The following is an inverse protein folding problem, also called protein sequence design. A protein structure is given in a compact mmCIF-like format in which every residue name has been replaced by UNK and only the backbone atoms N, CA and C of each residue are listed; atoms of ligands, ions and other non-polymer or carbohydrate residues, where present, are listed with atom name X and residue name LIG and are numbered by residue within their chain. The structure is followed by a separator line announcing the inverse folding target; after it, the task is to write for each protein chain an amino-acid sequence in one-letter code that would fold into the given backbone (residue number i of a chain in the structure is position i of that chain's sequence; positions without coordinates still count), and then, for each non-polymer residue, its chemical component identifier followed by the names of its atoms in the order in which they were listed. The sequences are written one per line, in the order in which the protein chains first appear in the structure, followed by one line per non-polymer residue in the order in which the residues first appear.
data_IF_612967238685
#
_entry.id   IF_612967238685
#
_cell.length_a   1.000
_cell.length_b   1.000
_cell.length_c   1.000
_cell.angle_alpha   90.00
_cell.angle_beta   90.00
_cell.angle_gamma   90.00
#
_symmetry.space_group_name_H-M   'P 1'
#
loop_
_entity.id
_entity.type
_entity.pdbx_description
1 polymer ?
#
# COMPACT_ATOMS: atom_id res chain seq x y z
N UNK A 1 11.39 -20.73 8.98
CA UNK A 1 12.86 -20.41 8.07
C UNK A 1 12.37 -20.39 6.42
N UNK A 2 12.41 -19.24 6.14
CA UNK A 2 12.20 -19.52 4.40
C UNK A 2 13.06 -20.06 3.86
N UNK A 3 12.36 -20.65 2.90
CA UNK A 3 13.92 -21.22 1.97
C UNK A 3 13.80 -20.85 1.05
N UNK A 4 15.27 -20.30 0.63
CA UNK A 4 15.13 -19.47 -0.57
C UNK A 4 15.69 -20.60 -1.46
N UNK A 5 15.20 -20.43 -2.67
CA UNK A 5 16.22 -21.23 -3.96
C UNK A 5 16.23 -20.23 -4.58
N UNK A 6 17.65 -20.77 -5.36
CA UNK A 6 18.42 -20.16 -6.40
C UNK A 6 17.94 -20.00 -7.76
N UNK A 7 17.09 -21.28 -7.95
CA UNK A 7 16.95 -21.42 -9.51
C UNK A 7 16.68 -20.43 -10.08
N UNK A 8 17.55 -20.37 -11.37
CA UNK A 8 17.61 -19.43 -12.89
C UNK A 8 16.15 -19.58 -13.41
N UNK A 9 15.37 -20.90 -13.19
CA UNK A 9 14.11 -21.16 -14.09
C UNK A 9 13.23 -21.58 -12.51
N UNK A 10 11.97 -21.52 -13.06
CA UNK A 10 11.11 -22.14 -12.08
C UNK A 10 9.67 -21.78 -12.76
N UNK A 11 8.55 -23.18 -12.84
CA UNK A 11 7.53 -23.54 -13.43
C UNK A 11 6.46 -23.66 -12.34
N UNK A 12 5.57 -22.94 -12.84
CA UNK A 12 4.66 -22.80 -11.45
C UNK A 12 3.45 -23.60 -12.75
N UNK A 13 2.71 -24.99 -12.18
CA UNK A 13 2.13 -25.56 -12.98
C UNK A 13 0.29 -25.65 -12.48
N UNK A 14 -0.72 -26.18 -13.34
CA UNK A 14 -1.89 -26.10 -13.16
C UNK A 14 -2.57 -25.05 -11.69
N UNK A 15 -1.66 -23.46 -11.84
CA UNK A 15 -2.46 -22.44 -11.07
C UNK A 15 -3.84 -21.51 -11.83
N UNK A 16 -4.84 -21.12 -10.96
CA UNK A 16 -5.30 -20.30 -11.39
C UNK A 16 -4.69 -18.86 -11.62
N UNK A 17 -4.66 -18.22 -12.43
CA UNK A 17 -3.30 -16.82 -12.73
C UNK A 17 -4.64 -15.48 -12.67
N UNK A 18 -4.13 -14.55 -12.15
CA UNK A 18 -4.96 -13.37 -12.81
C UNK A 18 -4.14 -12.42 -13.97
N UNK A 19 -4.54 -12.99 -15.50
CA UNK A 19 -4.05 -12.69 -16.42
C UNK A 19 -4.87 -12.15 -17.32
N UNK A 20 -4.93 -10.65 -17.59
CA UNK A 20 -5.78 -9.70 -18.71
C UNK A 20 -6.92 -9.39 -18.32
N UNK A 21 -7.24 -9.43 -16.93
CA UNK A 21 -7.58 -8.66 -15.70
C UNK A 21 -9.01 -10.09 -15.68
N UNK A 22 -8.62 -11.43 -16.13
CA UNK A 22 -9.38 -12.60 -15.79
C UNK A 22 -8.62 -13.60 -15.09
N UNK A 23 -9.28 -14.75 -14.18
CA UNK A 23 -8.36 -16.08 -13.66
C UNK A 23 -8.48 -16.72 -14.60
N UNK A 24 -7.55 -17.46 -15.09
CA UNK A 24 -7.16 -17.80 -16.39
C UNK A 24 -6.22 -19.44 -15.61
N UNK A 25 -6.83 -20.67 -15.96
CA UNK A 25 -6.31 -22.41 -15.54
C UNK A 25 -4.76 -22.01 -16.37
N UNK A 26 -3.82 -21.90 -15.58
CA UNK A 26 -2.26 -21.86 -16.34
C UNK A 26 -1.18 -22.36 -16.07
N UNK A 27 0.02 -22.90 -16.48
CA UNK A 27 1.00 -22.43 -16.38
C UNK A 27 2.14 -21.79 -16.50
N UNK A 28 3.07 -21.27 -15.63
CA UNK A 28 3.68 -19.99 -15.62
C UNK A 28 5.37 -21.12 -15.29
N UNK A 29 6.56 -19.75 -16.43
CA UNK A 29 7.65 -20.33 -16.67
C UNK A 29 8.36 -19.27 -16.52
N UNK A 30 9.11 -19.32 -15.10
CA UNK A 30 10.32 -18.02 -15.04
C UNK A 30 11.06 -18.27 -15.61
N UNK A 31 12.01 -17.29 -15.95
CA UNK A 31 13.64 -17.66 -16.46
C UNK A 31 14.66 -16.09 -16.15
N UNK A 32 15.54 -16.27 -15.69
CA UNK A 32 16.30 -15.34 -15.27
C UNK A 32 15.87 -13.84 -14.82
N UNK A 33 14.66 -14.35 -14.04
CA UNK A 33 13.74 -13.13 -13.40
C UNK A 33 12.72 -12.55 -13.89
N UNK A 34 12.45 -13.11 -14.85
CA UNK A 34 10.94 -12.58 -15.58
C UNK A 34 10.26 -13.90 -15.89
N UNK A 35 9.11 -13.36 -16.65
CA UNK A 35 7.64 -14.36 -16.55
C UNK A 35 8.20 -14.98 -18.46
N UNK A 36 9.10 -15.78 -18.55
CA UNK A 36 9.44 -16.19 -19.93
C UNK A 36 8.28 -16.31 -20.82
N UNK A 37 7.71 -17.78 -20.29
CA UNK A 37 6.18 -18.10 -20.80
C UNK A 37 4.81 -17.85 -19.72
N UNK A 38 3.61 -17.81 -20.61
CA UNK A 38 2.22 -18.44 -19.77
C UNK A 38 1.36 -19.15 -21.02
N UNK A 39 1.26 -20.58 -20.30
CA UNK A 39 0.34 -21.25 -21.24
C UNK A 39 -0.67 -21.67 -20.51
N UNK A 40 -1.64 -22.37 -21.44
CA UNK A 40 -2.85 -22.96 -20.64
C UNK A 40 -2.31 -24.13 -19.81
N UNK A 41 -3.06 -24.65 -18.65
CA UNK A 41 -2.56 -25.76 -17.94
C UNK A 41 -2.17 -26.99 -18.75
N UNK A 42 -1.32 -27.63 -17.86
CA UNK A 42 -1.09 -28.82 -18.86
C UNK A 42 -0.29 -29.13 -20.22
N UNK A 43 -0.14 -27.76 -20.46
CA UNK A 43 0.76 -27.93 -21.81
C UNK A 43 2.12 -28.44 -22.00
N UNK A 44 2.79 -28.85 -21.46
CA UNK A 44 3.75 -29.88 -21.41
C UNK A 44 5.22 -28.69 -21.04
N UNK A 45 5.02 -27.94 -20.33
CA UNK A 45 5.97 -27.00 -20.19
C UNK A 45 6.83 -27.87 -19.35
N UNK A 46 8.48 -27.44 -19.33
CA UNK A 46 8.94 -28.20 -18.38
C UNK A 46 10.40 -27.15 -17.88
N UNK A 47 10.50 -27.19 -16.55
CA UNK A 47 11.87 -26.71 -15.96
C UNK A 47 12.67 -27.56 -14.96
N UNK A 48 13.88 -27.63 -14.45
CA UNK A 48 13.95 -28.26 -13.59
C UNK A 48 13.46 -28.12 -12.60
N UNK A 49 12.80 -27.24 -11.67
CA UNK A 49 12.18 -26.79 -10.88
C UNK A 49 10.59 -26.64 -10.98
N UNK A 50 10.11 -27.53 -10.41
CA UNK A 50 8.68 -27.28 -10.73
C UNK A 50 7.70 -27.12 -9.53
N UNK A 51 6.69 -26.89 -9.75
CA UNK A 51 5.59 -26.66 -8.28
C UNK A 51 4.65 -26.79 -9.16
N UNK A 52 3.68 -27.47 -7.59
CA UNK A 52 2.46 -27.77 -8.44
C UNK A 52 1.70 -26.72 -7.72
N UNK A 53 0.39 -25.82 -8.48
CA UNK A 53 -0.16 -24.78 -8.73
C UNK A 53 -1.64 -24.90 -8.06
N UNK A 54 -2.16 -26.05 -7.94
CA UNK A 54 -3.43 -26.88 -7.85
C UNK A 54 -4.20 -26.00 -6.72
N UNK A 55 -5.00 -25.31 -6.62
CA UNK A 55 -5.84 -25.27 -5.84
C UNK A 55 -5.24 -23.39 -4.85
N UNK A 56 -4.27 -23.68 -5.99
CA UNK A 56 -3.22 -21.79 -5.70
C UNK A 56 -4.01 -20.50 -6.77
N UNK A 57 -4.17 -19.42 -5.90
CA UNK A 57 -4.05 -17.97 -6.84
C UNK A 57 -2.87 -17.05 -7.19
N UNK A 58 -2.40 -16.88 -8.65
CA UNK A 58 -1.35 -16.35 -8.64
C UNK A 58 -1.82 -15.14 -9.15
N UNK A 59 -1.71 -13.88 -8.62
CA UNK A 59 -1.43 -12.43 -8.90
C UNK A 59 -0.28 -11.70 -9.15
N UNK A 60 -0.40 -10.59 -9.70
CA UNK A 60 0.70 -9.55 -9.83
C UNK A 60 1.40 -9.06 -8.45
N UNK A 61 2.78 -9.35 -8.38
CA UNK A 61 3.19 -9.24 -6.64
C UNK A 61 2.62 -8.45 -5.67
N UNK A 62 2.02 -8.38 -4.48
CA UNK A 62 0.93 -7.38 -3.68
C UNK A 62 2.40 -5.75 -3.49
N UNK A 63 1.53 -5.03 -3.49
CA UNK A 63 2.12 -3.79 -3.22
C UNK A 63 1.47 -2.72 -2.36
N UNK A 64 1.91 -2.93 -1.01
CA UNK A 64 1.27 -1.93 0.41
C UNK A 64 1.97 -0.66 0.30
N UNK A 65 1.08 0.23 -0.29
CA UNK A 65 1.38 1.78 -0.07
C UNK A 65 1.70 2.70 1.03
N UNK A 66 1.10 2.28 2.43
CA UNK A 66 0.93 2.55 3.21
C UNK A 66 1.20 1.15 4.25
N UNK A 67 2.60 1.99 4.87
CA UNK A 67 3.05 0.93 6.12
C UNK A 67 4.35 2.24 7.02
N UNK A 68 4.34 1.61 8.26
CA UNK A 68 5.58 2.44 8.56
C UNK A 68 6.83 1.30 8.92
N UNK A 69 8.25 1.66 8.91
CA UNK A 69 8.98 1.27 9.13
C UNK A 69 9.88 1.72 9.86
N UNK A 70 10.06 2.81 10.23
CA UNK A 70 11.59 3.27 11.16
C UNK A 70 11.31 3.33 12.53
N UNK A 71 11.90 2.31 13.16
CA UNK A 71 12.01 1.29 14.25
C UNK A 71 11.71 2.74 15.61
N UNK A 72 10.76 2.22 16.61
CA UNK A 72 10.26 2.72 17.76
C UNK A 72 11.31 2.94 18.68
N UNK A 73 12.54 2.24 18.53
CA UNK A 73 14.29 2.77 19.46
C UNK A 73 14.58 4.24 18.77
N UNK A 74 14.17 4.15 17.70
CA UNK A 74 14.81 5.55 17.14
C UNK A 74 13.87 6.40 17.06
N UNK A 75 13.21 6.59 17.76
CA UNK A 75 11.95 7.42 17.88
C UNK A 75 10.35 7.65 17.08
N UNK A 76 10.84 6.79 15.84
CA UNK A 76 9.97 6.28 14.59
C UNK A 76 8.60 5.39 15.21
N UNK A 77 7.49 4.69 14.86
CA UNK A 77 6.13 4.40 14.90
C UNK A 77 6.48 2.82 13.90
N UNK A 78 7.67 2.59 13.26
CA UNK A 78 7.38 1.41 12.22
C UNK A 78 7.81 -0.04 12.66
N UNK A 79 6.93 -0.79 12.46
CA UNK A 79 7.31 -2.76 12.71
C UNK A 79 8.47 -2.85 11.97
N UNK A 80 8.77 -4.63 11.97
CA UNK A 80 9.85 -5.20 11.30
C UNK A 80 9.40 -5.64 9.85
N UNK A 81 10.04 -5.09 9.30
CA UNK A 81 9.75 -5.49 7.61
C UNK A 81 9.43 -7.19 7.61
N UNK A 82 9.82 -8.32 8.34
CA UNK A 82 9.92 -9.30 8.25
C UNK A 82 7.84 -10.06 9.04
N UNK A 83 7.11 -8.80 9.08
CA UNK A 83 5.89 -8.97 9.51
C UNK A 83 5.24 -8.42 8.73
N UNK A 84 5.33 -7.78 7.89
CA UNK A 84 4.40 -6.71 6.71
C UNK A 84 5.08 -7.26 5.20
N UNK A 85 6.71 -7.54 4.87
CA UNK A 85 7.21 -7.22 3.33
C UNK A 85 6.49 -8.93 3.17
N UNK A 86 7.78 -9.43 2.52
CA UNK A 86 7.78 -10.94 1.83
C UNK A 86 7.28 -11.63 2.31
N UNK A 87 7.34 -12.49 3.76
CA UNK A 87 6.92 -12.98 4.72
C UNK A 87 5.74 -13.16 4.69
N UNK A 88 4.87 -11.95 4.09
CA UNK A 88 3.50 -12.04 4.25
C UNK A 88 2.41 -11.74 2.93
N UNK A 89 3.26 -11.96 1.89
CA UNK A 89 3.31 -12.11 0.39
C UNK A 89 3.47 -10.62 0.31
N UNK A 90 4.09 -9.71 0.37
CA UNK A 90 4.10 -8.46 -0.58
C UNK A 90 5.28 -8.08 -0.86
N UNK A 91 5.33 -7.75 -2.11
CA UNK A 91 6.81 -7.69 -3.43
C UNK A 91 7.22 -6.02 -3.22
N UNK A 92 6.25 -5.30 -3.33
CA UNK A 92 6.75 -3.56 -2.60
C UNK A 92 5.95 -2.97 -1.44
N UNK A 93 7.30 -2.39 -0.35
CA UNK A 93 6.15 -1.84 0.62
C UNK A 93 6.69 -0.12 0.03
N UNK A 94 6.02 0.42 0.74
CA UNK A 94 5.83 1.84 0.80
C UNK A 94 6.03 2.99 2.11
N UNK A 95 7.00 2.79 2.75
CA UNK A 95 6.96 3.71 4.11
C UNK A 95 6.68 4.99 3.61
N UNK A 96 5.31 4.94 4.92
CA UNK A 96 4.56 6.57 4.18
C UNK A 96 4.58 7.81 5.14
N UNK A 97 6.00 8.14 5.45
CA UNK A 97 6.60 9.49 5.88
C UNK A 97 6.96 9.22 7.43
N UNK A 98 7.10 7.93 7.80
CA UNK A 98 7.89 7.99 9.06
C UNK A 98 8.93 8.67 9.37
N UNK A 99 9.66 9.19 8.65
CA UNK A 99 10.89 9.89 8.32
C UNK A 99 10.87 10.59 7.60
N UNK A 100 11.60 12.21 7.94
CA UNK A 100 11.32 12.86 6.94
C UNK A 100 13.02 13.40 6.71
N UNK A 101 13.49 14.29 6.10
CA UNK A 101 14.64 14.17 5.24
C UNK A 101 15.88 14.37 6.36
N UNK A 102 15.68 14.74 7.42
CA UNK A 102 16.50 14.64 8.45
C UNK A 102 17.21 13.60 9.11
N UNK A 103 16.52 12.27 9.12
CA UNK A 103 16.25 11.51 9.53
C UNK A 103 16.56 9.77 8.81
N UNK A 104 16.60 10.51 7.09
CA UNK A 104 16.92 9.48 5.83
C UNK A 104 17.76 8.66 5.85
N UNK A 105 18.97 9.53 6.08
CA UNK A 105 20.12 8.21 6.25
C UNK A 105 20.62 7.16 7.34
N UNK A 106 19.50 7.33 8.48
CA UNK A 106 19.29 6.29 9.60
C UNK A 106 18.62 5.70 9.13
N UNK A 107 17.53 5.95 8.19
CA UNK A 107 16.43 4.50 8.02
C UNK A 107 16.56 3.85 7.15
N UNK A 108 17.28 4.67 6.17
CA UNK A 108 18.33 3.82 4.87
C UNK A 108 19.03 3.06 5.04
N UNK A 109 20.20 2.58 6.66
CA UNK A 109 21.08 2.31 6.59
C UNK A 109 20.12 1.11 8.26
N UNK A 110 19.60 1.27 8.55
CA UNK A 110 18.46 0.34 9.44
C UNK A 110 17.49 -0.40 9.08
N UNK A 111 16.92 0.04 7.52
CA UNK A 111 15.53 -0.28 7.12
C UNK A 111 16.00 -0.85 5.91
N UNK A 112 16.02 0.37 4.81
CA UNK A 112 16.61 -0.03 3.51
C UNK A 112 17.97 -1.07 3.46
N UNK A 113 18.50 -0.76 3.98
CA UNK A 113 19.93 -2.03 4.06
C UNK A 113 19.83 -3.36 4.72
N UNK A 114 18.27 -3.80 5.14
CA UNK A 114 17.94 -5.20 5.68
C UNK A 114 17.47 -5.35 5.27
N UNK A 115 16.32 -4.79 4.51
CA UNK A 115 15.22 -5.02 3.75
C UNK A 115 15.35 -6.27 2.73
N UNK A 116 14.64 -7.52 3.05
CA UNK A 116 13.89 -8.14 1.49
C UNK A 116 13.40 -7.65 0.80
N UNK A 117 12.41 -7.45 1.20
CA UNK A 117 11.31 -6.60 0.14
C UNK A 117 11.97 -4.99 -0.30
N UNK A 118 11.60 -4.97 -1.63
CA UNK A 118 12.11 -3.64 -1.75
C UNK A 118 11.23 -2.61 -1.11
N UNK A 119 11.51 -1.69 -0.36
CA UNK A 119 10.97 -0.84 0.07
C UNK A 119 11.15 0.49 -0.58
N UNK A 120 10.44 1.38 -0.47
CA UNK A 120 10.18 3.02 -1.33
C UNK A 120 9.80 3.96 -0.38
N UNK A 121 9.96 5.15 0.21
CA UNK A 121 10.06 6.17 0.97
C UNK A 121 8.74 7.62 0.73
N UNK A 122 8.74 7.96 1.27
CA UNK A 122 7.75 9.34 0.74
C UNK A 122 8.34 10.08 2.38
N UNK A 123 9.00 11.01 1.86
CA UNK A 123 9.83 11.64 2.62
C UNK A 123 8.46 12.90 3.33
N UNK A 124 8.60 12.35 4.96
CA UNK A 124 7.60 13.31 5.32
C UNK A 124 8.00 14.89 5.40
N UNK A 125 6.96 16.00 5.66
CA UNK A 125 7.53 17.07 5.26
C UNK A 125 7.72 18.04 6.58
N UNK A 126 7.73 17.59 8.14
CA UNK A 126 8.34 17.37 8.97
C UNK A 126 9.33 16.97 9.17
N UNK A 127 11.18 17.77 8.94
CA UNK A 127 12.29 17.08 8.57
C UNK A 127 12.70 15.95 9.59
N UNK A 128 12.03 15.46 10.63
CA UNK A 128 12.24 14.92 11.81
C UNK A 128 10.85 13.50 11.45
N UNK A 129 10.06 13.91 10.36
CA UNK A 129 9.16 12.76 10.28
C UNK A 129 8.19 12.51 11.39
N UNK A 130 7.84 11.17 11.50
CA UNK A 130 6.41 10.94 12.44
C UNK A 130 7.82 10.96 14.13
N UNK A 131 7.47 11.35 14.87
CA UNK A 131 8.15 11.23 16.43
C UNK A 131 6.96 10.27 17.52
N UNK A 132 6.95 8.81 17.78
CA UNK A 132 6.06 8.89 18.15
C UNK A 132 5.36 8.78 19.62
N UNK A 133 6.18 9.45 20.71
CA UNK A 133 6.42 9.93 21.89
C UNK A 133 5.65 11.27 21.81
N UNK A 134 5.79 12.05 20.59
CA UNK A 134 5.69 13.04 20.83
C UNK A 134 4.60 14.00 19.33
N UNK A 135 3.78 12.72 19.35
CA UNK A 135 3.15 13.10 17.59
C UNK A 135 1.78 14.51 17.78
N UNK A 136 1.66 14.63 18.72
CA UNK A 136 0.68 15.51 19.35
C UNK A 136 1.26 16.83 19.34
N UNK A 137 2.52 17.29 19.50
CA UNK A 137 3.28 18.51 19.42
C UNK A 137 4.29 19.11 18.17
N UNK A 138 3.30 19.23 17.77
CA UNK A 138 3.46 19.96 16.33
C UNK A 138 3.82 21.54 16.07
N UNK A 139 4.98 22.09 15.71
CA UNK A 139 4.83 23.47 15.59
C UNK A 139 5.23 23.87 13.94
N UNK A 140 4.70 25.22 13.93
CA UNK A 140 4.85 25.27 12.27
C UNK A 140 6.84 25.20 12.13
N UNK A 141 7.41 25.36 10.97
CA UNK A 141 8.80 25.71 10.81
C UNK A 141 9.65 24.44 11.16
N UNK A 142 9.07 22.95 11.51
CA UNK A 142 10.22 21.67 11.57
C UNK A 142 9.95 21.37 10.04
N UNK A 143 9.41 22.11 9.11
CA UNK A 143 10.19 21.20 7.66
C UNK A 143 11.33 21.76 7.21
N UNK A 144 12.00 21.28 5.90
CA UNK A 144 12.94 21.77 5.49
C UNK A 144 12.89 21.41 3.86
N UNK A 145 12.44 21.96 3.00
CA UNK A 145 12.41 21.44 1.63
C UNK A 145 13.65 21.53 1.06
N UNK A 146 14.24 22.69 1.52
CA UNK A 146 16.04 22.53 0.89
C UNK A 146 16.77 20.84 1.41
N UNK A 147 17.14 20.55 2.49
CA UNK A 147 17.15 19.28 2.62
C UNK A 147 16.17 18.61 2.20
N UNK A 148 14.88 18.30 2.17
CA UNK A 148 14.37 17.45 1.37
C UNK A 148 14.53 16.89 -0.02
N UNK A 149 15.22 18.67 -1.03
CA UNK A 149 15.18 18.50 -1.87
C UNK A 149 16.77 17.62 -2.47
N UNK A 150 17.59 17.90 -1.64
CA UNK A 150 19.39 17.02 -1.37
C UNK A 150 19.20 15.74 -1.52
N UNK A 151 18.18 15.59 -0.72
CA UNK A 151 17.74 13.81 -0.13
C UNK A 151 17.46 13.31 -1.35
N UNK A 152 16.40 14.05 -1.62
CA UNK A 152 15.42 12.96 -3.12
C UNK A 152 16.53 13.45 -4.20
N UNK A 153 17.47 14.05 -4.42
CA UNK A 153 18.28 14.05 -5.43
C UNK A 153 19.52 12.68 -5.66
N UNK A 154 19.67 12.62 -4.01
CA UNK A 154 20.99 11.52 -4.09
C UNK A 154 19.96 10.01 -3.90
N UNK A 155 18.79 10.06 -3.99
CA UNK A 155 17.76 8.56 -4.17
C UNK A 155 16.87 8.60 -4.59
N UNK A 156 17.12 9.03 -5.91
CA UNK A 156 15.50 9.15 -6.91
C UNK A 156 14.95 7.68 -6.94
N UNK A 157 15.69 6.80 -6.63
CA UNK A 157 15.15 5.18 -7.14
C UNK A 157 14.58 4.61 -5.52
N UNK A 158 14.03 5.53 -4.76
CA UNK A 158 13.68 5.18 -3.35
C UNK A 158 12.58 6.05 -2.83
N UNK A 159 13.15 7.15 -3.22
CA UNK A 159 11.83 8.66 -2.82
C UNK A 159 10.77 8.61 -3.36
N UNK A 160 9.76 8.37 -3.62
CA UNK A 160 8.73 8.29 -4.29
C UNK A 160 7.89 9.29 -4.37
N UNK A 161 7.68 10.56 -3.09
CA UNK A 161 7.15 11.29 -3.05
C UNK A 161 7.28 12.23 -1.56
N UNK A 162 6.23 12.88 -1.16
CA UNK A 162 6.46 13.85 -0.13
C UNK A 162 4.56 13.66 1.13
N UNK A 163 4.78 13.24 2.30
CA UNK A 163 3.87 12.57 2.83
C UNK A 163 3.66 13.83 3.71
N UNK A 164 2.52 14.05 3.81
CA UNK A 164 1.78 15.06 5.03
C UNK A 164 0.46 14.23 5.85
N UNK A 165 0.50 14.97 6.77
CA UNK A 165 -0.80 14.40 7.64
C UNK A 165 -1.57 15.36 8.10
N UNK A 166 -2.75 15.70 7.38
CA UNK A 166 -3.65 16.47 7.79
C UNK A 166 -4.58 16.18 8.59
N UNK A 167 -4.35 16.23 10.33
CA UNK A 167 -5.01 15.75 10.69
C UNK A 167 -5.44 17.08 12.69
N UNK A 168 -6.19 17.56 12.86
CA UNK A 168 -5.86 18.56 13.67
C UNK A 168 -5.18 18.05 15.26
N UNK A 169 -4.69 16.54 15.45
CA UNK A 169 -4.44 16.10 15.84
C UNK A 169 -2.45 16.07 15.40
N UNK A 170 -2.08 16.48 14.74
CA UNK A 170 -0.75 16.58 13.88
C UNK A 170 -0.37 17.48 13.64
N UNK A 171 -1.16 18.34 13.46
CA UNK A 171 -0.95 19.91 13.17
C UNK A 171 -0.35 20.95 13.91
N UNK A 172 0.12 22.34 13.25
CA UNK A 172 0.36 23.11 13.95
C UNK A 172 -0.85 23.69 14.00
N UNK A 173 -0.77 24.15 15.64
CA UNK A 173 -2.14 24.59 16.24
C UNK A 173 -2.82 26.44 16.12
N UNK A 174 -1.72 26.98 15.52
CA UNK A 174 -1.99 28.09 14.87
C UNK A 174 -2.48 27.83 13.43
N UNK A 175 -2.69 27.59 12.78
CA UNK A 175 -2.80 27.38 11.07
C UNK A 175 -2.52 25.90 10.66
N UNK A 176 -3.64 25.19 10.57
CA UNK A 176 -3.89 23.70 10.34
C UNK A 176 -3.99 23.23 8.87
N UNK A 177 -3.43 24.66 8.28
CA UNK A 177 -2.90 24.17 6.54
C UNK A 177 -1.80 24.43 6.36
N UNK A 178 -0.95 24.57 7.33
CA UNK A 178 0.56 25.01 6.96
C UNK A 178 1.26 23.82 6.55
N UNK A 179 1.06 23.00 6.96
CA UNK A 179 2.27 21.44 6.31
C UNK A 179 1.41 20.92 5.64
N UNK A 180 0.35 21.47 5.16
CA UNK A 180 -0.45 20.75 3.79
C UNK A 180 -0.08 22.06 2.69
N UNK A 181 0.12 23.06 2.90
CA UNK A 181 0.67 24.29 1.93
C UNK A 181 2.52 23.64 1.50
N UNK A 182 3.01 23.30 2.99
CA UNK A 182 4.36 23.13 2.48
C UNK A 182 4.75 21.75 1.99
N UNK A 183 4.16 20.74 1.99
CA UNK A 183 4.11 19.71 1.31
C UNK A 183 3.38 19.69 -0.02
N UNK A 184 2.43 20.53 -0.76
CA UNK A 184 2.37 20.81 -2.03
C UNK A 184 3.30 21.30 -2.95
N UNK A 185 3.76 22.50 -2.08
CA UNK A 185 5.07 23.52 -2.37
C UNK A 185 6.54 22.36 -2.52
N UNK A 186 6.77 21.85 -1.70
CA UNK A 186 7.54 20.70 -1.77
C UNK A 186 7.44 19.57 -3.02
N UNK A 187 6.18 19.12 -3.14
CA UNK A 187 5.79 18.12 -4.19
C UNK A 187 5.92 18.92 -5.69
N UNK A 188 5.97 20.11 -5.87
CA UNK A 188 6.01 21.23 -6.93
C UNK A 188 7.55 21.34 -7.39
N UNK A 189 7.96 21.41 -6.38
CA UNK A 189 9.80 21.89 -6.39
C UNK A 189 10.35 20.50 -6.75
N UNK A 190 10.03 19.55 -5.90
CA UNK A 190 10.82 18.41 -6.22
C UNK A 190 10.10 17.74 -7.44
N UNK A 191 8.85 18.01 -7.97
CA UNK A 191 8.52 17.09 -9.25
C UNK A 191 8.01 15.92 -8.69
N UNK A 192 7.76 15.85 -7.46
CA UNK A 192 6.94 14.32 -7.29
C UNK A 192 5.56 14.66 -5.93
N UNK A 193 5.31 13.09 -6.13
CA UNK A 193 3.82 13.90 -5.69
C UNK A 193 3.54 13.82 -4.24
N UNK A 194 2.63 14.08 -3.64
CA UNK A 194 2.08 13.88 -2.35
C UNK A 194 1.23 12.97 -1.72
N UNK A 195 1.18 12.45 -0.84
CA UNK A 195 0.43 11.60 -0.03
C UNK A 195 -0.13 12.36 0.99
N UNK A 196 -1.28 13.05 1.28
CA UNK A 196 -2.25 13.96 2.58
C UNK A 196 -2.64 12.69 2.70
N UNK A 197 -2.02 12.25 4.45
CA UNK A 197 -3.36 11.88 5.23
C UNK A 197 -4.38 12.58 5.80
N UNK A 198 -5.76 12.60 5.43
CA UNK A 198 -6.87 13.08 6.13
C UNK A 198 -7.12 12.56 7.36
N UNK A 199 -7.44 13.66 8.23
CA UNK A 199 -7.81 12.64 9.67
C UNK A 199 -9.30 13.67 10.22
N UNK A 200 -9.03 14.01 11.41
CA UNK A 200 -9.89 15.18 12.10
C UNK A 200 -9.92 16.55 12.08
N UNK A 201 -10.79 17.37 11.86
CA UNK A 201 -10.67 18.27 11.11
C UNK A 201 -10.35 19.48 12.31
N UNK A 202 -10.20 20.57 12.44
CA UNK A 202 -9.33 20.95 10.93
C UNK A 202 -7.94 20.66 10.05
N UNK A 203 -7.86 20.59 9.06
CA UNK A 203 -8.19 21.56 8.03
C UNK A 203 -9.11 20.45 7.34
N UNK A 204 -10.16 20.73 6.63
CA UNK A 204 -11.45 20.71 5.81
C UNK A 204 -10.95 19.93 4.55
N UNK A 205 -11.58 18.94 3.80
CA UNK A 205 -11.38 18.72 2.56
C UNK A 205 -11.49 19.29 1.78
N UNK A 206 -12.66 20.19 1.50
CA UNK A 206 -12.77 20.90 0.71
C UNK A 206 -12.02 22.13 0.76
N UNK A 207 -10.74 22.29 1.53
CA UNK A 207 -9.44 22.95 1.69
C UNK A 207 -8.15 22.39 1.25
N UNK A 208 -8.26 20.90 0.70
CA UNK A 208 -7.07 20.46 0.92
C UNK A 208 -7.44 19.94 -0.60
N UNK A 209 -8.17 19.04 -1.37
CA UNK A 209 -8.46 18.86 -2.33
C UNK A 209 -7.86 19.84 -3.98
N UNK A 210 -8.93 20.64 -3.38
CA UNK A 210 -8.55 21.65 -4.79
C UNK A 210 -7.39 22.18 -4.66
N UNK A 211 -6.32 21.91 -3.69
CA UNK A 211 -4.92 22.45 -3.68
C UNK A 211 -4.07 21.31 -4.42
N UNK A 212 -4.89 19.95 -4.52
CA UNK A 212 -4.09 18.52 -4.72
C UNK A 212 -3.82 18.56 -6.84
N UNK A 213 -2.91 17.91 -6.82
CA UNK A 213 -2.43 18.06 -8.63
C UNK A 213 -2.48 16.57 -8.75
N UNK A 214 -2.70 16.33 -10.03
CA UNK A 214 -2.69 14.95 -10.86
C UNK A 214 -1.53 14.56 -10.06
N UNK A 215 -1.98 13.08 -9.89
CA UNK A 215 -0.62 12.54 -9.37
C UNK A 215 -0.67 12.00 -7.64
N UNK A 216 -0.79 13.11 -7.25
CA UNK A 216 -1.33 13.24 -5.62
C UNK A 216 -2.27 12.48 -5.21
N UNK A 217 -2.12 12.05 -3.84
CA UNK A 217 -2.74 10.61 -3.32
C UNK A 217 -3.75 11.50 -2.07
N UNK A 218 -4.69 10.73 -1.73
CA UNK A 218 -5.50 11.09 -0.42
C UNK A 218 -6.05 9.83 -0.09
N UNK A 219 -5.10 9.16 1.08
CA UNK A 219 -5.30 8.30 1.80
C UNK A 219 -6.51 8.01 3.17
N UNK A 220 -6.61 7.32 3.61
CA UNK A 220 -7.78 7.09 4.68
C UNK A 220 -8.93 6.78 4.07
N UNK A 221 -9.25 7.25 2.60
CA UNK A 221 -10.59 7.46 1.93
C UNK A 221 -12.12 7.01 2.89
N UNK A 222 -11.67 5.74 3.06
CA UNK A 222 -13.21 4.85 4.01
C UNK A 222 -12.91 4.98 5.38
N UNK A 223 -12.46 6.44 6.19
CA UNK A 223 -12.59 6.67 7.39
C UNK A 223 -13.76 7.05 7.75
N UNK A 224 -14.48 7.22 9.10
CA UNK A 224 -16.49 7.43 9.52
C UNK A 224 -16.07 7.90 10.81
N UNK A 225 -15.11 8.57 11.20
CA UNK A 225 -15.08 9.43 12.33
C UNK A 225 -14.31 11.27 11.97
N UNK A 226 -14.89 12.14 11.51
CA UNK A 226 -14.64 13.02 11.31
C UNK A 226 -15.28 13.48 9.78
N UNK A 227 -14.64 14.30 9.16
CA UNK A 227 -14.82 14.69 7.91
C UNK A 227 -14.17 13.32 7.02
N UNK A 228 -15.03 12.87 6.17
CA UNK A 228 -14.91 11.17 5.41
C UNK A 228 -15.72 11.90 3.78
N UNK A 229 -15.34 11.05 3.06
CA UNK A 229 -15.75 10.90 1.40
C UNK A 229 -17.08 11.63 1.16
N UNK A 230 -18.42 10.75 2.02
CA UNK A 230 -19.09 11.07 1.68
C UNK A 230 -19.67 11.86 2.83
N UNK A 231 -20.73 13.11 2.04
CA UNK A 231 -21.62 13.67 2.76
C UNK A 231 -22.87 13.61 3.83
N UNK A 232 -23.49 14.55 3.53
CA UNK A 232 -24.33 14.26 5.20
C UNK A 232 -25.41 13.35 4.71
N UNK A 233 -25.82 13.26 3.21
CA UNK A 233 -26.77 12.29 2.44
C UNK A 233 -26.30 11.15 2.26
N UNK A 234 -25.04 10.58 3.02
CA UNK A 234 -24.43 9.63 2.42
C UNK A 234 -23.93 9.78 0.68
N UNK A 235 -23.94 10.60 0.38
CA UNK A 235 -23.75 10.57 -1.03
C UNK A 235 -22.06 10.96 -0.82
N UNK A 236 -21.04 10.09 -2.15
CA UNK A 236 -20.10 10.42 -2.42
C UNK A 236 -19.56 12.56 -2.96
N UNK A 237 -19.00 13.31 -1.79
CA UNK A 237 -18.77 14.60 -1.82
C UNK A 237 -18.63 14.90 -3.25
N UNK A 238 -18.89 15.97 -4.21
CA UNK A 238 -18.73 16.58 -5.11
C UNK A 238 -16.83 17.08 -5.11
N UNK A 239 -16.52 17.46 -3.97
CA UNK A 239 -15.45 17.69 -4.11
C UNK A 239 -14.37 16.63 -4.58
N UNK A 240 -15.08 15.05 -3.60
CA UNK A 240 -13.73 14.34 -3.93
C UNK A 240 -14.34 13.52 -5.56
N UNK A 241 -14.97 13.93 -5.94
CA UNK A 241 -15.01 13.17 -7.47
C UNK A 241 -14.69 14.24 -8.25
N UNK A 242 -14.43 15.49 -8.01
CA UNK A 242 -14.21 16.32 -8.87
C UNK A 242 -12.23 16.16 -8.96
N UNK A 243 -12.14 15.99 -7.60
CA UNK A 243 -10.83 15.70 -7.29
C UNK A 243 -10.16 14.52 -8.02
N UNK A 244 -10.68 13.54 -8.36
CA UNK A 244 -10.52 12.03 -9.08
C UNK A 244 -10.80 12.71 -10.55
N UNK A 245 -11.39 13.04 -10.77
CA UNK A 245 -11.56 13.39 -12.49
C UNK A 245 -10.20 14.53 -12.56
N UNK A 246 -9.60 15.19 -11.64
CA UNK A 246 -8.36 15.83 -11.89
C UNK A 246 -7.30 14.86 -12.08
N UNK A 247 -7.69 13.35 -11.37
CA UNK A 247 -5.93 12.73 -11.55
C UNK A 247 -6.03 12.69 -10.14
N UNK A 248 -6.49 13.38 -9.08
CA UNK A 248 -6.08 12.82 -7.48
C UNK A 248 -6.17 11.00 -7.25
N UNK A 249 -5.27 10.34 -6.95
CA UNK A 249 -5.56 8.95 -6.15
C UNK A 249 -6.32 9.13 -4.76
N UNK A 250 -6.69 8.03 -4.67
CA UNK A 250 -7.40 7.23 -3.61
C UNK A 250 -6.76 6.13 -3.29
N UNK A 251 -6.70 6.07 -1.71
CA UNK A 251 -5.63 5.32 -0.78
C UNK A 251 -6.48 4.92 0.54
N UNK A 252 -6.55 3.52 0.76
CA UNK A 252 -7.43 2.96 1.94
C UNK A 252 -6.83 3.31 3.02
N UNK A 253 -5.23 3.49 3.24
CA UNK A 253 -4.88 2.81 4.38
C UNK A 253 -5.52 2.33 5.95
N UNK A 254 -5.69 1.42 5.63
CA UNK A 254 -6.73 0.84 6.52
C UNK A 254 -6.46 1.14 8.51
N UNK A 255 -5.12 0.99 8.97
CA UNK A 255 -4.74 1.38 9.92
C UNK A 255 -5.13 0.99 11.39
N UNK A 256 -5.28 1.84 12.47
CA UNK A 256 -5.77 1.64 13.50
C UNK A 256 -7.28 2.36 13.49
N UNK A 257 -7.45 3.70 12.16
CA UNK A 257 -8.71 4.85 12.64
C UNK A 257 -9.27 5.02 11.70
N UNK A 258 -8.64 4.42 10.31
CA UNK A 258 -8.61 4.43 8.76
C UNK A 258 -9.76 4.08 7.71
N UNK A 259 -10.15 2.94 8.22
CA UNK A 259 -11.04 1.98 7.74
C UNK A 259 -12.82 1.77 8.47
N UNK A 260 -13.89 1.93 7.43
CA UNK A 260 -15.21 1.43 8.23
C UNK A 260 -15.62 0.91 7.18
N UNK A 261 -16.40 -0.22 7.29
CA UNK A 261 -17.01 -0.42 6.16
C UNK A 261 -18.15 -0.12 5.57
N UNK A 262 -18.93 0.81 6.92
CA UNK A 262 -20.07 1.68 6.26
C UNK A 262 -19.45 2.70 5.17
N UNK A 263 -18.18 3.37 4.99
CA UNK A 263 -18.09 4.20 3.92
C UNK A 263 -17.25 3.49 2.55
N UNK A 264 -16.96 2.55 3.10
CA UNK A 264 -16.24 1.72 1.74
C UNK A 264 -17.79 0.87 0.73
N UNK A 265 -18.69 0.56 2.14
CA UNK A 265 -20.01 -0.22 1.09
C UNK A 265 -21.14 1.02 0.31
N UNK A 266 -20.81 2.01 1.16
CA UNK A 266 -21.57 3.00 0.85
C UNK A 266 -20.77 3.66 -0.46
N UNK A 267 -19.51 3.58 -0.24
CA UNK A 267 -18.99 4.38 -1.93
C UNK A 267 -18.64 3.19 -2.78
N UNK A 268 -18.83 1.77 -2.30
CA UNK A 268 -19.05 1.14 -3.60
C UNK A 268 -20.66 0.88 -4.51
N UNK A 269 -21.42 0.80 -3.46
CA UNK A 269 -22.97 1.34 -4.19
C UNK A 269 -22.97 2.43 -4.96
N UNK A 270 -22.22 3.50 -5.10
CA UNK A 270 -22.21 4.63 -5.60
C UNK A 270 -21.23 4.03 -7.00
N UNK A 271 -20.23 3.01 -7.61
CA UNK A 271 -19.98 3.31 -8.19
C UNK A 271 -18.38 3.53 -8.38
N UNK A 272 -17.90 3.99 -6.92
CA UNK A 272 -16.46 4.42 -6.51
C UNK A 272 -15.55 3.86 -6.43
N UNK A 273 -15.18 2.96 -7.17
CA UNK A 273 -13.92 1.46 -7.77
C UNK A 273 -12.55 2.11 -7.88
N UNK A 274 -12.49 3.58 -8.00
CA UNK A 274 -10.94 4.40 -8.21
C UNK A 274 -10.02 4.60 -7.06
N UNK A 275 -9.66 3.79 -6.31
CA UNK A 275 -8.86 3.16 -5.84
C UNK A 275 -7.93 2.00 -5.47
N UNK A 276 -6.77 2.31 -4.42
CA UNK A 276 -5.82 1.19 -4.09
C UNK A 276 -5.92 1.31 -2.39
N UNK A 277 -5.52 -0.44 -2.35
CA UNK A 277 -5.96 -1.24 -1.17
C UNK A 277 -4.02 -0.98 -0.38
N UNK A 278 -4.36 -0.44 0.90
CA UNK A 278 -2.91 -0.09 1.59
C UNK A 278 -3.94 -0.34 3.02
N UNK A 279 -2.21 -0.71 3.81
CA UNK A 279 -2.88 -1.15 5.06
C UNK A 279 -2.53 -0.43 6.08
N UNK A 280 -1.74 0.85 6.51
CA UNK A 280 -1.18 1.43 7.25
C UNK A 280 -0.75 0.36 8.59
N UNK A 281 -0.05 -0.36 8.31
CA UNK A 281 0.97 -1.56 9.06
C UNK A 281 2.19 -0.72 9.84
N UNK A 282 1.87 -0.87 10.66
CA UNK A 282 2.79 -0.15 12.35
C UNK A 282 2.57 -0.91 13.11
N UNK A 283 3.38 -0.67 14.05
CA UNK A 283 3.67 -1.37 15.76
C UNK A 283 2.17 -1.78 16.47
N UNK A 284 1.09 -0.32 16.26
CA UNK A 284 -0.21 -0.63 16.59
C UNK A 284 -1.01 -1.60 16.06
N UNK A 285 -1.47 -1.32 14.10
CA UNK A 285 -2.08 -1.77 13.45
C UNK A 285 -1.66 -3.40 13.02
N UNK A 286 -0.42 -3.65 13.55
CA UNK A 286 0.11 -5.10 13.36
C UNK A 286 -0.34 -6.00 14.55
N UNK A 287 -0.88 -5.69 15.72
CA UNK A 287 -1.62 -7.13 16.86
C UNK A 287 -2.88 -6.44 16.62
N UNK A 288 -3.66 -5.43 16.15
CA UNK A 288 -4.92 -5.44 15.86
C UNK A 288 -5.55 -5.61 14.89
N UNK A 289 -6.22 -4.97 14.32
CA UNK A 289 -7.07 -4.99 13.13
C UNK A 289 -7.30 -4.92 12.24
N UNK A 290 -5.64 -4.41 12.01
CA UNK A 290 -5.03 -4.63 10.08
C UNK A 290 -4.51 -5.87 10.10
N UNK A 291 -3.69 -6.31 11.11
CA UNK A 291 -2.89 -7.57 10.99
C UNK A 291 -2.12 -7.51 10.11
N UNK A 292 -2.40 -8.14 8.81
CA UNK A 292 -1.55 -8.44 7.84
C UNK A 292 -1.83 -7.93 6.54
N UNK A 293 -1.22 -7.79 5.74
CA UNK A 293 -2.09 -7.12 4.50
C UNK A 293 -3.07 -7.95 3.75
N UNK A 294 -3.01 -9.11 3.52
CA UNK A 294 -3.98 -10.48 3.48
C UNK A 294 -5.13 -10.79 4.33
N UNK A 295 -5.26 -10.36 5.25
CA UNK A 295 -5.99 -9.76 5.97
C UNK A 295 -6.82 -8.77 5.64
N UNK A 296 -6.34 -7.90 5.64
CA UNK A 296 -6.62 -6.23 5.04
C UNK A 296 -7.53 -6.50 3.85
N UNK A 297 -6.71 -7.40 2.48
CA UNK A 297 -7.78 -7.80 1.34
C UNK A 297 -9.08 -8.56 1.67
N UNK A 298 -8.58 -9.07 2.48
CA UNK A 298 -10.17 -10.67 2.69
C UNK A 298 -11.06 -9.36 3.55
N UNK A 299 -10.65 -8.17 3.84
CA UNK A 299 -11.79 -7.68 4.59
C UNK A 299 -12.58 -6.88 3.57
N UNK A 300 -12.08 -5.89 2.13
CA UNK A 300 -12.78 -6.06 0.96
C UNK A 300 -13.40 -7.25 0.88
N UNK A 301 -13.18 -8.35 0.32
CA UNK A 301 -13.97 -9.70 -0.39
C UNK A 301 -14.89 -9.79 0.61
N UNK A 302 -14.76 -10.05 1.83
CA UNK A 302 -15.79 -10.02 2.71
C UNK A 302 -16.89 -8.54 2.90
N UNK A 303 -16.65 -7.38 1.95
CA UNK A 303 -17.65 -6.80 1.68
C UNK A 303 -18.21 -6.10 0.46
N UNK A 304 -18.08 -7.48 -0.19
CA UNK A 304 -18.70 -8.03 -1.52
C UNK A 304 -17.86 -7.47 -2.69
N UNK A 305 -16.85 -7.08 -2.71
CA UNK A 305 -15.55 -7.09 -4.01
C UNK A 305 -15.20 -8.37 -4.49
N UNK A 306 -15.21 -8.32 -5.84
CA UNK A 306 -14.98 -9.95 -6.26
C UNK A 306 -13.18 -10.11 -6.09
N UNK A 307 -12.56 -11.09 -6.31
CA UNK A 307 -11.46 -11.58 -5.83
C UNK A 307 -10.47 -10.40 -7.43
N UNK A 308 -10.72 -10.24 -8.77
CA UNK A 308 -10.15 -9.37 -9.65
C UNK A 308 -9.87 -8.11 -9.11
N UNK A 309 -11.26 -7.72 -8.20
CA UNK A 309 -11.27 -6.28 -7.82
C UNK A 309 -10.17 -5.86 -7.06
N UNK A 310 -10.62 -7.36 -5.52
CA UNK A 310 -8.96 -6.83 -4.69
C UNK A 310 -7.80 -6.80 -5.31
N UNK A 311 -7.62 -7.78 -6.08
CA UNK A 311 -5.59 -8.06 -6.62
C UNK A 311 -5.41 -7.11 -7.35
N UNK A 312 -6.19 -6.28 -8.46
CA UNK A 312 -5.70 -5.02 -9.26
C UNK A 312 -5.41 -4.23 -8.08
N UNK A 313 -6.24 -3.48 -6.82
CA UNK A 313 -6.03 -2.76 -5.91
C UNK A 313 -4.79 -3.44 -5.35
N UNK A 314 -4.37 -4.00 -5.20
CA UNK A 314 -3.08 -4.53 -4.24
C UNK A 314 -2.17 -4.77 -4.99
N UNK A 315 -2.17 -4.77 -5.79
CA UNK A 315 -0.78 -5.08 -7.06
C UNK A 315 0.00 -3.40 -8.12
N UNK A 316 -1.46 -3.98 -9.50
CA UNK A 316 -1.14 -3.24 -10.69
C UNK A 316 -1.64 -1.69 -9.99
N UNK A 317 -2.86 -1.17 -9.57
CA UNK A 317 -3.08 -0.03 -9.32
C UNK A 317 -2.07 0.93 -8.11
N UNK A 318 -1.28 0.20 -6.96
CA UNK A 318 -0.86 0.80 -6.36
C UNK A 318 0.67 0.48 -7.02
N UNK A 319 1.23 -0.29 -7.83
CA UNK A 319 2.51 -0.05 -8.59
C UNK A 319 2.47 0.78 -9.73
N UNK A 320 1.30 1.09 -10.55
CA UNK A 320 1.65 1.88 -10.94
C UNK A 320 1.86 3.63 -10.58
N UNK A 321 1.25 3.72 -9.35
CA UNK A 321 1.47 4.90 -8.62
C UNK A 321 3.28 5.04 -8.17
N UNK A 322 3.73 4.02 -7.87
CA UNK A 322 4.81 4.33 -7.71
C UNK A 322 6.40 3.53 -9.24
N UNK A 323 5.45 3.98 -10.19
CA UNK A 323 5.98 3.49 -11.41
C UNK A 323 6.42 2.07 -11.62
N UNK A 324 6.05 1.12 -10.97
CA UNK A 324 6.83 -0.08 -10.77
C UNK A 324 6.10 -1.07 -12.00
N UNK A 325 6.81 -1.77 -12.80
CA UNK A 325 5.94 -2.54 -13.65
C UNK A 325 5.80 -3.56 -12.71
N UNK A 326 4.44 -4.26 -12.95
CA UNK A 326 3.51 -5.58 -12.48
C UNK A 326 2.43 -5.36 -13.83
N UNK A 327 2.13 -6.84 -13.45
CA UNK A 327 0.98 -7.61 -14.34
C UNK A 327 1.52 -8.73 -14.29
N UNK A 328 0.82 -9.65 -14.93
CA UNK A 328 1.22 -11.41 -15.25
C UNK A 328 1.31 -11.03 -16.64
N UNK A 329 2.18 -10.95 -17.49
CA UNK A 329 2.47 -11.14 -19.18
C UNK A 329 3.77 -11.51 -19.37
N UNK A 330 4.13 -12.24 -20.85
CA UNK A 330 5.39 -12.51 -21.07
C UNK A 330 6.32 -11.28 -21.14
N UNK A 331 7.77 -11.68 -20.74
CA UNK A 331 8.46 -10.74 -20.91
C UNK A 331 8.49 -9.90 -19.31
N UNK A 332 7.93 -9.75 -18.76
CA UNK A 332 7.86 -8.65 -17.82
C UNK A 332 8.42 -9.29 -16.58
N UNK A 333 8.62 -8.70 -15.64
CA UNK A 333 9.46 -9.19 -14.38
C UNK A 333 8.61 -10.09 -13.41
N UNK A 334 9.21 -11.21 -13.08
CA UNK A 334 8.25 -12.35 -12.41
C UNK A 334 8.10 -11.44 -10.67
N UNK A 335 7.41 -10.81 -10.43
CA UNK A 335 6.75 -10.05 -9.20
C UNK A 335 5.53 -10.49 -9.15
N UNK A 336 4.88 -11.59 -8.28
CA UNK A 336 4.49 -12.64 -8.35
C UNK A 336 3.75 -12.88 -6.69
N UNK A 337 2.54 -12.84 -6.45
CA UNK A 337 2.63 -13.47 -4.68
C UNK A 337 1.46 -14.80 -5.40
N UNK A 338 1.77 -15.95 -4.68
CA UNK A 338 0.62 -17.08 -4.79
C UNK A 338 0.15 -16.88 -3.37
N UNK A 339 -1.06 -17.63 -3.22
CA UNK A 339 -1.39 -17.66 -2.43
C UNK A 339 -2.90 -18.68 -2.52
N UNK A 340 -4.04 -18.84 -1.23
CA UNK A 340 -4.97 -19.67 -1.31
C UNK A 340 -5.94 -18.73 -0.74
N UNK A 341 -7.20 -18.99 -1.28
CA UNK A 341 -8.45 -18.88 -0.49
C UNK A 341 -8.47 -19.67 0.92
N UNK A 342 -8.12 -19.68 1.90
CA UNK A 342 -8.40 -20.60 3.06
C UNK A 342 -9.77 -20.26 3.21
N UNK A 343 -10.74 -21.49 3.18
CA UNK A 343 -12.13 -21.51 3.65
C UNK A 343 -12.56 -21.24 5.15
N UNK A 344 -13.53 -20.76 5.83
CA UNK A 344 -13.27 -20.73 7.30
C UNK A 344 -14.72 -19.82 7.00
N UNK A 345 -15.04 -19.71 8.95
CA UNK A 345 -16.23 -18.54 9.11
C UNK A 345 -15.64 -17.58 9.87
N UNK A 346 -14.80 -16.75 8.96
CA UNK A 346 -14.21 -15.38 9.50
C UNK A 346 -15.23 -14.28 9.97
N UNK A 347 -14.45 -13.49 11.13
CA UNK A 347 -15.29 -12.42 11.16
C UNK A 347 -14.10 -11.22 11.09
N UNK A 348 -14.09 -10.04 10.34
CA UNK A 348 -13.52 -8.95 10.21
C UNK A 348 -14.08 -7.90 10.64
N UNK A 349 -13.96 -6.99 11.36
CA UNK A 349 -14.13 -5.66 11.91
C UNK A 349 -13.33 -4.68 11.73
N UNK A 350 -13.77 -4.05 11.63
CA UNK A 350 -13.52 -2.26 10.77
C UNK A 350 -13.09 -1.26 11.93
N UNK A 351 -12.13 -0.13 11.76
CA UNK A 351 -12.06 0.64 12.89
C UNK A 351 -13.11 0.84 14.39
N UNK A 352 -14.53 1.23 13.98
CA UNK A 352 -15.22 1.61 14.25
C UNK A 352 -15.88 0.62 14.97
N UNK A 353 -15.79 -0.32 15.09
CA UNK A 353 -16.24 -2.17 15.30
C UNK A 353 -17.20 -2.84 14.53
N UNK A 354 -17.72 -2.13 13.35
CA UNK A 354 -19.01 -2.81 12.29
C UNK A 354 -17.80 -4.37 11.67
N UNK A 355 -19.05 -5.42 11.96
CA UNK A 355 -18.11 -6.62 11.60
C UNK A 355 -18.73 -7.27 10.72
N UNK A 356 -18.00 -7.56 9.52
CA UNK A 356 -18.35 -8.13 8.23
C UNK A 356 -17.80 -10.41 8.43
N UNK A 357 -18.62 -10.91 8.34
CA UNK A 357 -18.29 -12.21 7.85
C UNK A 357 -18.01 -12.55 6.66
N UNK A 358 -17.26 -13.37 6.44
CA UNK A 358 -16.25 -13.95 5.39
C UNK A 358 -16.25 -15.36 5.25
N UNK A 359 -16.71 -15.87 4.44
CA UNK A 359 -15.94 -17.38 4.15
C UNK A 359 -14.83 -17.82 3.98
N UNK A 360 -13.88 -16.71 3.61
CA UNK A 360 -12.64 -17.20 3.26
C UNK A 360 -11.54 -16.28 3.70
N UNK A 361 -10.22 -16.42 3.52
CA UNK A 361 -9.08 -15.53 4.19
C UNK A 361 -8.33 -15.65 2.94
N UNK A 362 -7.25 -15.30 2.40
CA UNK A 362 -6.69 -14.69 1.66
C UNK A 362 -5.60 -15.15 2.35
N UNK A 363 -4.84 -16.40 1.81
CA UNK A 363 -3.40 -16.75 2.25
C UNK A 363 -2.51 -16.61 1.77
N UNK A 364 -1.34 -16.04 1.70
CA UNK A 364 -0.23 -16.02 1.15
C UNK A 364 0.11 -17.32 1.43
N UNK A 365 0.93 -18.01 0.30
CA UNK A 365 1.86 -18.87 -0.12
C UNK A 365 3.51 -19.29 -0.18
N UNK A 366 3.35 -17.96 -1.28
CA UNK A 366 4.60 -18.53 -1.74
C UNK A 366 4.70 -16.68 -2.78
N UNK A 367 5.91 -16.33 -2.33
CA UNK A 367 6.27 -15.00 -3.26
C UNK A 367 7.40 -15.27 -3.88
N UNK A 368 7.20 -14.57 -5.50
CA UNK A 368 8.50 -14.47 -6.39
C UNK A 368 8.64 -13.20 -6.27
N UNK A 369 9.57 -12.45 -6.41
CA UNK A 369 10.59 -11.07 -6.17
C UNK A 369 11.49 -11.52 -6.24
N UNK A 370 12.35 -10.32 -7.46
CA UNK A 370 13.69 -10.43 -7.51
C UNK A 370 14.74 -11.73 -8.06
N UNK A 371 13.58 -11.80 -9.09
CA UNK A 371 13.65 -13.08 -9.72
C UNK A 371 14.32 -14.52 -8.69
N UNK A 372 13.99 -14.23 -6.94
CA UNK A 372 13.79 -15.52 -6.63
C UNK A 372 12.53 -15.91 -5.49
N UNK A 373 12.50 -17.38 -5.27
CA UNK A 373 11.22 -17.87 -4.86
C UNK A 373 11.42 -17.45 -3.11
N UNK A 374 10.34 -17.26 -2.74
CA UNK A 374 10.11 -17.33 -1.09
C UNK A 374 8.78 -17.80 -0.65
N UNK A 375 9.31 -19.56 -0.27
CA UNK A 375 8.30 -19.83 0.85
C UNK A 375 7.58 -19.79 2.14
N UNK A 376 6.27 -19.22 2.60
CA UNK A 376 5.86 -18.42 3.63
C UNK A 376 5.90 -19.13 4.65
#
# INVERSE_FOLDING_TARGET
MFEESLADSFLLRNCLAFVDGEWKPVDILTEAGRIARIEDAGSGLFARFSLEGRGLYVSPGWVDLHVHLYPLRKGGCGTRESRIGIATGVTALLDAGTVGASDFEDFRKLVLGQSQTPVYCLLNIKSRGIRFWSMGRVHAGEDNIEQMQEVSARYPETIRGVKVTASSEHMAQEDPMYYVRKALEAGKRLKLPVMVHFGRTPPELEEILPLMRPGDMLTHCFRDGGHHILDERGGIRSSVLAAGSRGVNFDVGHGVKSFSFKTLEAALAQGFLDFSISSDLYILSVPFRARSFGHVLSKFLAAGMSLEQVMARASEKPAGWLGLERGLGEGRPAEMTIFRLRPGDYKFKDCWGLVRRGKELIEPVMVISGGKLYRL
#
